data_IF_433935339493
#
_entry.id   IF_433935339493
#
_cell.length_a   1.000
_cell.length_b   1.000
_cell.length_c   1.000
_cell.angle_alpha   90.00
_cell.angle_beta   90.00
_cell.angle_gamma   90.00
#
_symmetry.space_group_name_H-M   'P 1'
#
loop_
_entity.id
_entity.type
_entity.pdbx_description
1 polymer ?
#
# COMPACT_ATOMS: atom_id res chain seq x y z
N UNK A 1 -29.85 -25.47 11.35
CA UNK A 1 -28.79 -24.33 11.04
C UNK A 1 -29.33 -23.27 10.24
N UNK A 2 -29.11 -22.10 11.09
CA UNK A 2 -29.57 -20.83 10.22
C UNK A 2 -29.00 -20.75 8.79
N UNK A 3 -29.25 -20.22 7.79
CA UNK A 3 -28.78 -19.96 6.66
C UNK A 3 -27.07 -18.70 6.60
N UNK A 4 -26.08 -19.75 6.24
CA UNK A 4 -25.44 -18.35 6.12
C UNK A 4 -25.77 -17.51 4.94
N UNK A 5 -25.70 -16.13 5.25
CA UNK A 5 -26.42 -14.86 4.20
C UNK A 5 -24.78 -15.09 3.48
N UNK A 6 -24.82 -15.28 2.70
CA UNK A 6 -23.70 -14.75 1.15
C UNK A 6 -23.61 -13.57 1.69
N UNK A 7 -21.80 -13.77 2.19
CA UNK A 7 -20.99 -12.49 2.30
C UNK A 7 -21.12 -11.86 0.97
N UNK A 8 -22.00 -10.44 0.50
CA UNK A 8 -21.32 -9.91 -0.44
C UNK A 8 -19.92 -9.75 -0.47
N UNK A 9 -19.62 -10.08 -1.87
CA UNK A 9 -18.37 -10.14 -2.41
C UNK A 9 -18.24 -8.27 -2.64
N UNK A 10 -17.16 -7.69 -1.67
CA UNK A 10 -16.61 -5.88 -1.56
C UNK A 10 -16.24 -5.71 -2.59
N UNK A 11 -16.59 -5.02 -3.56
CA UNK A 11 -16.13 -4.23 -4.48
C UNK A 11 -14.84 -3.80 -4.09
N UNK A 12 -14.20 -4.45 -5.80
CA UNK A 12 -12.45 -3.53 -4.99
C UNK A 12 -12.51 -2.12 -5.01
N UNK A 13 -13.29 -0.88 -5.71
CA UNK A 13 -13.21 0.35 -5.20
C UNK A 13 -13.22 0.82 -3.71
N UNK A 14 -13.64 -0.33 -3.38
CA UNK A 14 -14.49 -0.47 -2.01
C UNK A 14 -13.01 -0.68 -0.54
N UNK A 15 -12.69 -1.73 -1.38
CA UNK A 15 -11.55 -2.54 -0.83
C UNK A 15 -10.15 -1.55 -0.88
N UNK A 16 -10.07 -0.75 -2.24
CA UNK A 16 -9.13 0.81 -2.06
C UNK A 16 -9.56 1.86 -0.71
N UNK A 17 -10.62 1.94 -0.66
CA UNK A 17 -11.17 2.68 0.21
C UNK A 17 -11.13 2.89 1.58
N UNK A 18 -11.33 1.44 1.99
CA UNK A 18 -11.26 0.80 3.82
C UNK A 18 -9.86 1.32 4.64
N UNK A 19 -8.54 1.23 3.97
CA UNK A 19 -7.68 1.85 4.77
C UNK A 19 -7.80 2.69 4.48
N UNK A 20 -7.81 3.84 3.80
CA UNK A 20 -8.53 5.33 4.46
C UNK A 20 -9.06 5.83 5.14
N UNK A 21 -10.38 5.28 5.52
CA UNK A 21 -11.23 4.83 6.59
C UNK A 21 -10.77 4.78 7.88
N UNK A 22 -10.19 3.43 7.95
CA UNK A 22 -9.21 2.76 9.06
C UNK A 22 -8.02 3.90 9.66
N UNK A 23 -7.21 4.72 8.86
CA UNK A 23 -6.08 5.62 9.02
C UNK A 23 -7.37 6.65 9.89
N UNK A 24 -8.08 7.15 9.33
CA UNK A 24 -8.78 8.69 9.62
C UNK A 24 -9.37 7.67 11.44
N UNK A 25 -10.01 6.74 11.17
CA UNK A 25 -10.92 6.09 12.29
C UNK A 25 -9.55 5.95 13.49
N UNK A 26 -8.44 5.49 13.48
CA UNK A 26 -7.70 5.13 14.43
C UNK A 26 -7.11 6.78 14.20
N UNK A 27 -6.81 7.68 13.80
CA UNK A 27 -6.33 9.16 14.41
C UNK A 27 -7.76 9.54 15.18
N UNK A 28 -9.05 9.49 14.76
CA UNK A 28 -10.18 10.20 15.76
C UNK A 28 -10.12 8.96 16.72
N UNK A 29 -10.15 7.91 17.07
CA UNK A 29 -9.77 7.45 18.68
C UNK A 29 -8.81 7.42 19.39
N UNK A 30 -7.13 7.94 18.64
CA UNK A 30 -6.30 8.45 19.32
C UNK A 30 -7.16 10.02 19.86
N UNK A 31 -7.48 10.70 19.49
CA UNK A 31 -8.46 12.13 19.58
C UNK A 31 -9.33 11.80 20.76
N UNK A 32 -9.91 10.78 20.90
CA UNK A 32 -11.02 10.30 21.91
C UNK A 32 -12.07 10.25 21.34
N UNK A 33 -12.41 10.57 20.43
CA UNK A 33 -13.84 10.84 19.55
C UNK A 33 -14.57 9.52 19.79
N UNK A 34 -15.63 9.49 20.33
CA UNK A 34 -16.44 8.09 20.64
C UNK A 34 -17.37 8.17 19.02
N UNK A 35 -18.07 9.02 18.71
CA UNK A 35 -18.49 8.43 17.48
C UNK A 35 -18.40 9.51 16.14
N UNK A 36 -18.52 9.07 14.85
CA UNK A 36 -18.31 10.09 13.69
C UNK A 36 -19.47 9.84 12.71
N UNK A 37 -19.90 10.97 12.17
CA UNK A 37 -21.29 10.55 11.01
C UNK A 37 -20.73 10.04 9.75
N UNK A 38 -21.12 9.68 8.92
CA UNK A 38 -21.03 9.57 7.46
C UNK A 38 -20.44 10.59 6.92
N UNK A 39 -20.86 12.08 7.00
CA UNK A 39 -20.73 13.27 6.23
C UNK A 39 -19.00 13.73 7.31
N UNK A 40 -18.84 13.33 8.62
CA UNK A 40 -17.72 13.54 9.04
C UNK A 40 -16.67 12.83 8.38
N UNK A 41 -16.74 11.48 8.30
CA UNK A 41 -15.74 10.40 7.59
C UNK A 41 -15.57 10.77 6.13
N UNK A 42 -16.69 11.36 5.42
CA UNK A 42 -16.54 11.92 4.22
C UNK A 42 -15.85 13.02 4.19
N UNK A 43 -16.08 13.81 4.52
CA UNK A 43 -14.82 15.65 4.57
C UNK A 43 -13.65 14.79 4.90
N UNK A 44 -13.26 13.93 6.07
CA UNK A 44 -11.63 13.89 6.21
C UNK A 44 -11.24 12.78 5.22
N UNK A 45 -11.99 11.93 4.39
CA UNK A 45 -11.46 10.82 3.39
C UNK A 45 -11.85 11.80 2.19
N UNK A 46 -12.05 12.64 1.99
CA UNK A 46 -12.11 13.61 0.65
C UNK A 46 -13.12 12.78 -0.49
N UNK A 47 -14.23 12.00 0.32
CA UNK A 47 -15.28 11.48 -0.51
C UNK A 47 -16.95 12.63 -0.69
N UNK A 48 -17.86 11.52 -1.08
CA UNK A 48 -19.09 11.58 -0.44
C UNK A 48 -19.66 10.89 0.59
N UNK A 49 -20.23 11.66 1.29
CA UNK A 49 -21.51 10.60 2.25
C UNK A 49 -22.20 9.47 2.10
N UNK A 50 -22.83 9.33 0.51
CA UNK A 50 -23.33 8.30 0.28
C UNK A 50 -22.43 7.48 0.02
N UNK A 51 -21.24 7.64 -0.65
CA UNK A 51 -20.11 6.04 -0.89
C UNK A 51 -19.40 5.82 0.69
N UNK A 52 -19.56 6.51 1.93
CA UNK A 52 -19.05 6.31 2.79
C UNK A 52 -20.13 5.05 3.48
N UNK A 53 -21.36 5.80 3.12
CA UNK A 53 -22.54 5.14 3.34
C UNK A 53 -22.92 3.42 2.83
N UNK A 54 -22.50 3.54 1.60
CA UNK A 54 -22.47 2.63 0.63
C UNK A 54 -21.32 1.34 1.04
N UNK A 55 -19.85 1.98 1.22
CA UNK A 55 -19.01 1.53 1.63
C UNK A 55 -18.90 0.29 3.28
N UNK A 56 -19.53 1.36 3.90
CA UNK A 56 -19.62 0.35 5.37
C UNK A 56 -21.05 -0.28 5.25
N UNK A 57 -21.74 -0.41 3.97
CA UNK A 57 -22.91 -1.55 4.41
C UNK A 57 -22.04 -2.96 4.01
N UNK A 58 -21.30 -2.90 3.33
CA UNK A 58 -20.62 -4.25 3.22
C UNK A 58 -20.28 -5.09 4.13
N UNK A 59 -19.60 -4.22 5.15
CA UNK A 59 -19.26 -4.66 6.29
C UNK A 59 -20.30 -5.11 7.24
N UNK A 60 -21.43 -4.20 7.45
CA UNK A 60 -22.58 -4.94 8.02
C UNK A 60 -23.28 -3.32 8.18
N UNK A 61 -24.49 -3.95 8.74
CA UNK A 61 -25.33 -2.74 9.15
C UNK A 61 -24.83 -2.01 10.63
N UNK A 62 -23.79 -0.90 10.35
CA UNK A 62 -23.10 -0.58 11.90
C UNK A 62 -23.07 1.00 11.59
N UNK A 63 -23.98 1.88 12.40
CA UNK A 63 -24.53 3.14 12.43
C UNK A 63 -26.12 3.27 12.67
N UNK A 64 -25.97 4.06 13.68
CA UNK A 64 -27.64 4.49 14.01
C UNK A 64 -27.85 5.84 13.62
N UNK A 65 -28.98 5.73 12.59
CA UNK A 65 -29.69 7.37 12.17
C UNK A 65 -29.28 8.08 13.38
N UNK A 66 -28.71 9.62 13.10
CA UNK A 66 -28.98 10.74 14.04
C UNK A 66 -27.27 10.61 15.48
N UNK A 67 -26.93 9.45 14.89
CA UNK A 67 -25.89 9.20 15.83
C UNK A 67 -24.63 8.98 15.44
N UNK A 68 -24.36 8.25 13.97
CA UNK A 68 -23.25 8.03 13.23
C UNK A 68 -22.76 6.56 13.74
N UNK A 69 -21.49 6.33 14.04
CA UNK A 69 -20.96 5.19 14.17
C UNK A 69 -19.80 5.14 15.11
N UNK A 70 -19.75 4.37 16.18
CA UNK A 70 -19.27 3.70 17.03
C UNK A 70 -17.16 3.92 16.69
N UNK A 71 -16.76 4.48 16.85
CA UNK A 71 -15.44 4.69 16.22
C UNK A 71 -14.25 3.58 16.68
N UNK A 72 -14.60 2.93 17.65
CA UNK A 72 -13.54 1.83 17.86
C UNK A 72 -14.19 0.63 17.57
N UNK A 73 -15.20 0.24 17.30
CA UNK A 73 -16.40 -0.78 17.30
C UNK A 73 -16.28 -0.70 15.31
N UNK A 74 -15.89 0.59 14.78
CA UNK A 74 -15.93 0.07 13.16
C UNK A 74 -14.41 0.37 12.42
N UNK A 75 -13.57 0.20 13.59
CA UNK A 75 -12.09 0.35 13.64
C UNK A 75 -11.64 -1.26 13.47
N UNK A 76 -12.40 -2.26 14.66
CA UNK A 76 -12.20 -3.33 14.70
C UNK A 76 -13.05 -3.59 13.26
N UNK A 77 -14.14 -3.40 12.70
CA UNK A 77 -15.18 -4.48 11.96
C UNK A 77 -13.89 -4.21 10.55
N UNK A 78 -13.26 -2.96 10.23
CA UNK A 78 -12.84 -2.32 9.21
C UNK A 78 -11.00 -3.57 9.14
N UNK A 79 -10.60 -3.77 10.25
CA UNK A 79 -9.38 -4.42 10.44
C UNK A 79 -9.84 -5.83 10.36
N UNK A 80 -10.88 -6.95 10.70
CA UNK A 80 -11.00 -7.73 10.37
C UNK A 80 -11.14 -7.97 8.98
N UNK A 81 -12.19 -6.80 8.13
CA UNK A 81 -12.42 -7.26 6.85
C UNK A 81 -11.26 -7.12 6.23
N UNK A 82 -10.56 -6.27 6.45
CA UNK A 82 -9.04 -6.41 5.84
C UNK A 82 -7.79 -7.67 5.89
N UNK A 83 -8.35 -8.26 6.68
CA UNK A 83 -7.41 -9.13 7.63
C UNK A 83 -6.42 -8.90 8.48
N UNK A 84 -6.49 -7.85 8.65
CA UNK A 84 -5.28 -7.22 9.68
C UNK A 84 -5.63 -7.31 11.03
N UNK A 85 -5.95 -8.77 11.55
CA UNK A 85 -6.39 -9.38 13.06
C UNK A 85 -4.76 -9.94 13.26
N UNK A 86 -4.16 -10.43 11.81
CA UNK A 86 -2.86 -11.09 12.33
C UNK A 86 -2.08 -10.24 11.36
N UNK A 87 -0.70 -10.81 11.55
CA UNK A 87 0.20 -10.39 10.64
C UNK A 87 0.35 -11.14 9.37
N UNK A 88 0.90 -10.43 8.50
CA UNK A 88 1.20 -10.58 6.69
C UNK A 88 2.74 -10.46 6.68
N UNK A 89 3.84 -11.30 6.89
CA UNK A 89 5.31 -10.91 6.63
C UNK A 89 5.62 -10.83 5.11
N UNK A 90 6.12 -9.94 4.60
CA UNK A 90 6.15 -9.16 3.86
C UNK A 90 8.00 -9.59 3.35
N UNK A 91 8.22 -10.06 1.99
CA UNK A 91 9.59 -9.66 1.39
C UNK A 91 10.22 -8.87 0.57
N UNK A 92 11.35 -7.89 0.85
CA UNK A 92 11.65 -6.79 -0.14
C UNK A 92 12.59 -7.40 -1.27
N UNK A 93 12.43 -7.27 -2.42
CA UNK A 93 13.54 -7.55 -3.36
C UNK A 93 14.00 -6.11 -3.61
N UNK A 94 15.63 -5.96 -3.73
CA UNK A 94 16.08 -4.88 -3.80
C UNK A 94 16.08 -4.40 -2.51
N UNK A 95 17.49 -4.22 -2.09
CA UNK A 95 18.32 -3.40 -0.98
C UNK A 95 18.85 -2.23 -1.34
N UNK A 96 18.44 -1.07 -2.64
CA UNK A 96 18.62 0.20 -2.94
C UNK A 96 17.86 1.14 -2.18
N UNK A 97 17.88 2.00 -2.26
CA UNK A 97 17.54 3.29 -1.49
C UNK A 97 15.98 3.39 -1.18
N UNK A 98 15.76 2.62 -1.84
CA UNK A 98 14.08 2.62 -1.63
C UNK A 98 13.84 1.34 -0.29
N UNK A 99 14.08 0.02 -1.28
CA UNK A 99 13.95 -0.84 -0.15
C UNK A 99 14.56 -1.11 1.35
N UNK A 100 15.44 0.00 1.45
CA UNK A 100 16.09 0.37 2.42
C UNK A 100 15.40 0.72 3.35
N UNK A 101 14.41 2.31 2.69
CA UNK A 101 13.71 3.26 3.12
C UNK A 101 12.41 2.11 4.21
N UNK A 102 11.80 1.44 2.81
CA UNK A 102 11.03 0.32 3.14
C UNK A 102 11.00 -0.55 4.67
N UNK A 103 12.03 -1.12 4.68
CA UNK A 103 12.47 -1.30 5.40
C UNK A 103 12.94 -1.28 7.01
N UNK A 104 13.24 0.12 7.04
CA UNK A 104 13.54 1.09 8.18
C UNK A 104 12.17 1.52 8.55
N UNK A 105 10.96 1.76 7.84
CA UNK A 105 9.81 2.13 8.21
C UNK A 105 8.78 0.96 8.82
N UNK A 106 9.23 1.49 10.26
CA UNK A 106 8.62 0.85 11.58
C UNK A 106 6.73 0.93 11.50
N UNK A 107 6.35 1.78 10.45
CA UNK A 107 4.49 1.74 10.32
C UNK A 107 4.20 0.25 9.63
N UNK A 108 5.28 -0.24 8.74
CA UNK A 108 4.87 -1.55 8.21
C UNK A 108 4.68 -2.52 9.10
N UNK A 109 5.36 -2.98 10.35
CA UNK A 109 5.70 -3.35 11.08
C UNK A 109 4.09 -3.52 12.34
N UNK A 110 3.92 -2.24 12.41
CA UNK A 110 2.55 -1.63 13.25
C UNK A 110 1.39 -1.91 12.34
N UNK A 111 1.15 -1.67 11.72
CA UNK A 111 -0.22 -1.76 10.70
C UNK A 111 -0.13 -3.42 10.35
N UNK A 112 0.71 -4.80 10.50
CA UNK A 112 0.46 -5.91 10.69
C UNK A 112 1.13 -6.61 9.72
N UNK A 113 2.44 -5.69 9.13
CA UNK A 113 3.06 -5.90 7.89
C UNK A 113 4.64 -6.37 7.95
N UNK A 114 4.90 -6.88 9.15
CA UNK A 114 6.60 -7.12 9.44
C UNK A 114 7.29 -7.50 8.35
N UNK A 115 8.41 -6.95 8.49
CA UNK A 115 9.85 -7.61 7.13
C UNK A 115 9.69 -8.77 7.63
N UNK A 116 9.90 -9.83 6.82
CA UNK A 116 10.12 -11.10 7.24
C UNK A 116 11.32 -11.35 6.47
N UNK A 117 11.95 -10.20 5.68
CA UNK A 117 13.33 -10.59 4.93
C UNK A 117 13.66 -9.53 3.81
N UNK A 118 15.47 -9.40 3.55
CA UNK A 118 15.22 -8.08 2.34
C UNK A 118 16.12 -9.37 1.54
N UNK A 119 15.95 -9.25 0.32
CA UNK A 119 16.65 -10.12 -0.54
C UNK A 119 17.59 -9.08 -1.73
N UNK A 120 18.87 -9.41 -1.95
CA UNK A 120 19.29 -8.47 -3.46
C UNK A 120 20.32 -9.33 -4.09
N UNK A 121 20.80 -8.93 -5.07
CA UNK A 121 21.65 -10.03 -5.81
C UNK A 121 23.07 -9.38 -5.44
N UNK A 122 23.14 -7.74 -5.41
CA UNK A 122 24.52 -7.30 -5.27
C UNK A 122 25.43 -7.65 -3.70
N UNK A 123 26.24 -8.14 -4.29
CA UNK A 123 27.12 -9.18 -2.89
C UNK A 123 27.68 -7.90 -2.56
N UNK A 124 27.52 -6.69 -2.59
CA UNK A 124 27.98 -5.08 -1.62
C UNK A 124 27.19 -5.34 -0.75
N UNK A 125 25.88 -5.27 -1.00
CA UNK A 125 24.60 -5.54 -0.24
C UNK A 125 24.43 -6.53 0.77
N UNK A 126 24.43 -7.70 0.45
CA UNK A 126 24.35 -8.74 0.99
C UNK A 126 25.27 -8.72 2.46
N UNK A 127 24.97 -9.46 3.21
CA UNK A 127 25.21 -9.60 4.48
C UNK A 127 25.20 -8.18 5.45
N UNK A 128 24.51 -7.23 4.94
CA UNK A 128 24.46 -5.59 5.27
C UNK A 128 23.06 -6.25 6.38
N UNK A 129 22.89 -4.74 7.42
CA UNK A 129 21.93 -4.67 8.09
C UNK A 129 21.26 -3.90 7.91
N UNK A 130 19.67 -3.47 7.17
CA UNK A 130 18.62 -2.24 6.81
C UNK A 130 17.29 -3.07 7.49
N UNK A 131 17.08 -1.59 8.37
CA UNK A 131 16.12 -1.05 9.27
C UNK A 131 15.98 -2.78 10.44
N UNK A 132 16.74 -3.02 10.79
CA UNK A 132 17.06 -4.28 11.74
C UNK A 132 16.86 -5.77 10.82
N UNK A 133 16.76 -5.80 9.82
CA UNK A 133 16.74 -7.04 8.89
C UNK A 133 17.66 -6.86 8.36
N UNK A 134 19.02 -7.97 8.38
CA UNK A 134 19.79 -8.77 7.36
C UNK A 134 19.50 -8.94 5.86
N UNK A 135 20.48 -8.36 5.06
CA UNK A 135 20.32 -8.42 2.96
C UNK A 135 20.84 -9.87 3.49
N UNK A 136 19.88 -10.83 2.54
CA UNK A 136 20.00 -12.31 2.00
C UNK A 136 20.80 -12.06 0.35
N UNK A 137 21.33 -13.05 -0.22
CA UNK A 137 21.17 -13.61 -1.25
C UNK A 137 20.15 -13.74 -2.00
N UNK A 138 19.70 -13.45 -3.28
CA UNK A 138 18.62 -13.54 -3.87
C UNK A 138 18.41 -14.82 -3.99
N UNK A 139 19.01 -16.01 -4.40
CA UNK A 139 18.92 -17.17 -3.76
C UNK A 139 18.01 -17.61 -2.88
N UNK A 140 18.35 -17.17 -1.78
CA UNK A 140 17.63 -17.68 -0.38
C UNK A 140 16.18 -17.45 -0.04
N UNK A 141 15.58 -16.86 -1.40
CA UNK A 141 14.35 -15.97 -1.81
C UNK A 141 13.11 -17.00 -1.09
N UNK A 142 13.12 -18.49 -1.83
CA UNK A 142 12.39 -19.31 -1.74
C UNK A 142 12.55 -19.82 -0.38
N UNK A 143 13.05 -20.04 0.61
CA UNK A 143 13.63 -20.43 1.72
C UNK A 143 13.12 -19.66 3.11
N UNK A 144 13.23 -18.45 2.72
CA UNK A 144 12.43 -17.13 3.45
C UNK A 144 11.42 -17.31 2.93
N UNK A 145 10.32 -17.25 2.01
CA UNK A 145 9.09 -17.22 1.75
C UNK A 145 8.55 -18.66 1.98
N UNK A 146 8.86 -19.81 2.20
CA UNK A 146 8.72 -21.29 2.88
C UNK A 146 8.65 -20.75 4.00
N UNK A 147 9.83 -20.63 4.91
CA UNK A 147 9.86 -21.05 6.23
C UNK A 147 8.82 -20.02 7.17
N UNK A 148 8.38 -18.53 6.64
CA UNK A 148 7.84 -17.72 7.07
C UNK A 148 6.62 -17.19 6.41
N UNK A 149 6.09 -18.50 5.40
CA UNK A 149 4.79 -18.14 5.06
C UNK A 149 4.14 -17.08 4.48
N UNK A 150 5.38 -16.21 3.50
CA UNK A 150 5.68 -14.78 3.21
C UNK A 150 4.30 -14.96 2.20
N UNK A 151 3.35 -14.35 2.06
CA UNK A 151 2.52 -14.25 0.84
C UNK A 151 2.19 -12.69 0.40
N UNK A 152 3.29 -11.84 1.10
CA UNK A 152 3.41 -10.48 -0.23
C UNK A 152 5.20 -10.05 -0.10
N UNK A 153 5.20 -10.16 -1.68
CA UNK A 153 6.58 -9.56 -1.98
C UNK A 153 6.34 -8.27 -2.43
N UNK A 154 7.48 -7.56 -2.17
CA UNK A 154 7.60 -5.71 -2.66
C UNK A 154 9.04 -6.11 -3.34
N UNK A 155 8.69 -5.34 -4.99
CA UNK A 155 9.65 -5.17 -5.45
C UNK A 155 10.16 -3.71 -5.38
N UNK A 156 10.98 -3.58 -5.41
CA UNK A 156 12.12 -2.27 -5.02
C UNK A 156 13.16 -2.19 -5.79
N UNK A 157 13.27 -3.10 -6.83
CA UNK A 157 14.33 -3.34 -7.60
C UNK A 157 14.50 -2.06 -8.74
N UNK A 158 15.06 -1.48 -9.97
CA UNK A 158 15.35 -1.06 -10.78
C UNK A 158 13.94 -1.42 -11.96
N UNK A 159 13.44 -0.87 -12.98
CA UNK A 159 12.98 -1.46 -14.23
C UNK A 159 13.31 -2.48 -14.54
N UNK A 160 14.45 -2.70 -15.13
CA UNK A 160 15.04 -4.11 -15.89
C UNK A 160 15.29 -5.25 -15.05
N UNK A 161 15.02 -5.14 -14.33
CA UNK A 161 15.38 -6.70 -13.01
C UNK A 161 13.72 -6.75 -12.35
N UNK A 162 12.41 -5.80 -12.60
CA UNK A 162 11.76 -5.95 -11.88
C UNK A 162 10.71 -7.32 -12.61
N UNK A 163 10.49 -7.55 -13.81
CA UNK A 163 9.97 -8.95 -13.92
C UNK A 163 10.62 -10.38 -13.78
N UNK A 164 11.61 -9.92 -13.60
CA UNK A 164 12.58 -11.48 -12.84
C UNK A 164 12.37 -11.68 -11.49
N UNK A 165 12.08 -10.63 -11.02
CA UNK A 165 11.94 -10.61 -9.46
C UNK A 165 11.02 -10.38 -9.01
N UNK A 166 9.63 -10.49 -9.95
CA UNK A 166 7.92 -10.81 -10.12
C UNK A 166 7.64 -12.21 -10.13
N UNK A 167 8.57 -12.93 -11.19
CA UNK A 167 8.95 -14.32 -11.52
C UNK A 167 9.47 -15.17 -10.61
N UNK A 168 10.42 -15.12 -9.85
CA UNK A 168 11.13 -15.18 -8.59
C UNK A 168 10.10 -15.65 -7.46
N UNK A 169 9.58 -14.54 -6.68
CA UNK A 169 8.24 -14.13 -6.26
C UNK A 169 7.13 -15.36 -6.23
N UNK A 170 6.63 -15.22 -7.41
CA UNK A 170 5.63 -15.94 -7.97
C UNK A 170 5.91 -17.28 -8.09
N UNK A 171 6.96 -17.75 -8.37
CA UNK A 171 7.89 -19.07 -8.65
C UNK A 171 7.90 -19.52 -6.94
N UNK A 172 8.47 -18.90 -5.98
CA UNK A 172 8.37 -19.21 -4.58
C UNK A 172 7.01 -19.04 -3.69
N UNK A 173 6.28 -19.06 -4.33
CA UNK A 173 4.61 -19.02 -3.59
C UNK A 173 4.07 -17.85 -3.51
N UNK A 174 4.89 -16.53 -3.29
CA UNK A 174 4.28 -15.28 -3.14
C UNK A 174 2.93 -15.27 -4.04
N UNK A 175 1.62 -14.76 -4.12
CA UNK A 175 0.38 -14.51 -4.23
C UNK A 175 0.44 -13.15 -4.41
N UNK A 176 0.70 -12.27 -3.81
CA UNK A 176 1.03 -10.75 -3.53
C UNK A 176 1.60 -9.98 -4.01
N UNK A 177 1.95 -9.07 -5.21
CA UNK A 177 3.32 -8.20 -4.91
C UNK A 177 2.69 -6.50 -4.97
N UNK A 178 3.49 -5.81 -4.22
CA UNK A 178 3.74 -3.94 -4.23
C UNK A 178 5.10 -3.87 -5.33
N UNK A 179 4.71 -3.45 -6.34
CA UNK A 179 5.50 -3.24 -7.26
C UNK A 179 5.55 -2.03 -7.35
N UNK A 180 7.21 -1.01 -6.47
CA UNK A 180 7.74 0.41 -6.62
C UNK A 180 8.31 0.58 -8.23
N UNK A 181 8.32 -0.09 -8.85
CA UNK A 181 9.32 -0.28 -10.26
C UNK A 181 8.45 0.36 -11.22
N UNK A 182 8.93 1.46 -11.89
CA UNK A 182 7.54 1.61 -13.27
C UNK A 182 7.06 1.34 -14.70
N UNK A 183 7.08 -0.29 -14.49
CA UNK A 183 7.05 -0.92 -15.21
C UNK A 183 5.71 -1.88 -14.77
N UNK A 184 5.15 -2.20 -15.86
CA UNK A 184 4.13 -2.99 -16.08
C UNK A 184 4.53 -4.77 -16.36
N UNK A 185 4.29 -5.40 -14.89
CA UNK A 185 5.03 -6.65 -14.46
C UNK A 185 3.35 -7.53 -15.16
N UNK A 186 4.19 -8.46 -15.96
CA UNK A 186 3.18 -10.20 -16.58
C UNK A 186 3.47 -11.04 -15.27
N UNK A 187 1.80 -11.65 -15.24
CA UNK A 187 2.13 -12.03 -14.10
C UNK A 187 1.51 -13.80 -14.42
N UNK A 188 0.62 -14.54 -13.84
CA UNK A 188 0.17 -15.52 -13.96
C UNK A 188 -1.25 -15.14 -13.28
N UNK A 189 -2.54 -15.93 -13.70
CA UNK A 189 -3.72 -15.56 -13.15
C UNK A 189 -4.05 -16.32 -11.89
N UNK A 190 -4.47 -15.44 -10.74
CA UNK A 190 -4.42 -15.42 -9.50
C UNK A 190 -3.21 -14.85 -8.65
N UNK A 191 -2.50 -14.23 -9.52
CA UNK A 191 -1.19 -13.31 -8.83
C UNK A 191 -1.87 -11.47 -8.95
N UNK A 192 -1.72 -11.28 -7.35
CA UNK A 192 -2.44 -9.79 -7.22
C UNK A 192 -1.18 -8.66 -7.08
N UNK A 193 -1.38 -8.03 -8.19
CA UNK A 193 -0.43 -7.32 -8.48
C UNK A 193 -0.73 -5.43 -7.82
N UNK A 194 -0.10 -4.55 -7.21
CA UNK A 194 -0.84 -3.22 -6.85
C UNK A 194 0.95 -2.40 -6.95
N UNK A 195 0.51 -1.69 -8.15
CA UNK A 195 1.38 -0.44 -8.68
C UNK A 195 1.35 0.84 -7.31
N UNK A 196 2.64 1.03 -7.37
CA UNK A 196 2.74 2.79 -6.54
C UNK A 196 4.05 3.31 -7.32
N UNK A 197 3.57 4.69 -8.13
CA UNK A 197 3.85 5.44 -8.83
C UNK A 197 4.28 6.70 -8.15
N UNK A 198 4.99 6.64 -7.43
CA UNK A 198 5.02 8.26 -6.71
C UNK A 198 5.13 9.25 -7.72
N UNK A 199 5.66 9.26 -9.14
CA UNK A 199 6.08 10.11 -10.20
C UNK A 199 4.37 10.63 -10.78
N UNK A 200 3.88 9.45 -10.93
CA UNK A 200 2.71 9.78 -11.48
C UNK A 200 1.74 10.46 -10.52
N UNK A 201 2.13 9.91 -8.99
CA UNK A 201 1.11 11.31 -8.34
C UNK A 201 1.48 12.32 -8.34
N UNK A 202 2.70 12.72 -8.17
CA UNK A 202 3.52 14.23 -8.33
C UNK A 202 2.77 14.69 -9.86
N UNK A 203 2.90 13.76 -10.82
CA UNK A 203 2.09 14.38 -12.50
C UNK A 203 0.70 14.94 -12.01
N UNK A 204 0.17 14.24 -11.46
CA UNK A 204 -1.65 14.37 -10.92
C UNK A 204 -1.23 15.74 -10.32
N UNK A 205 -0.43 16.10 -9.10
CA UNK A 205 -0.89 16.90 -8.20
C UNK A 205 -0.09 18.74 -9.41
N UNK A 206 1.44 18.43 -10.09
CA UNK A 206 1.29 19.35 -10.72
C UNK A 206 0.22 20.49 -11.91
N UNK A 207 -0.44 18.97 -12.34
CA UNK A 207 -1.99 19.74 -12.84
C UNK A 207 -2.90 20.36 -12.03
N UNK A 208 -2.82 20.20 -11.29
CA UNK A 208 -3.97 20.76 -10.62
C UNK A 208 -3.15 22.04 -9.83
N UNK A 209 -1.53 22.43 -9.69
CA UNK A 209 -1.18 23.48 -9.35
C UNK A 209 -1.06 24.45 -10.92
N UNK A 210 -0.83 23.71 -11.42
CA UNK A 210 -0.84 24.52 -12.96
C UNK A 210 -2.37 25.09 -13.47
N UNK A 211 -3.24 24.41 -13.29
CA UNK A 211 -4.69 24.99 -13.26
C UNK A 211 -4.83 26.31 -12.20
N UNK A 212 -4.88 26.26 -11.15
CA UNK A 212 -4.68 26.95 -9.60
C UNK A 212 -3.98 28.17 -10.28
N UNK A 213 -2.56 28.22 -10.93
CA UNK A 213 -2.13 29.36 -11.30
C UNK A 213 -2.32 30.13 -12.51
N UNK A 214 -3.07 29.31 -13.78
CA UNK A 214 -3.63 30.13 -15.05
C UNK A 214 -4.85 30.27 -14.37
N UNK A 215 -5.79 30.19 -13.22
CA UNK A 215 -7.03 30.80 -12.53
C UNK A 215 -6.53 31.87 -12.11
N UNK A 216 -5.30 31.84 -11.55
CA UNK A 216 -4.87 33.42 -10.56
C UNK A 216 -3.89 34.55 -11.32
N UNK A 217 -3.59 34.12 -12.61
CA UNK A 217 -2.86 35.25 -13.32
C UNK A 217 -1.32 34.98 -12.54
N UNK A 218 -0.58 34.20 -11.69
CA UNK A 218 0.51 34.32 -11.44
C UNK A 218 1.75 33.34 -12.62
N UNK A 219 2.68 34.41 -12.87
CA UNK A 219 3.88 33.14 -13.19
C UNK A 219 4.35 32.52 -12.27
N UNK A 220 4.31 30.81 -12.75
CA UNK A 220 4.89 29.86 -12.08
C UNK A 220 6.48 30.04 -12.22
N UNK A 221 7.02 29.38 -11.36
CA UNK A 221 8.56 29.43 -11.78
C UNK A 221 8.63 27.81 -11.88
N UNK A 222 9.11 27.79 -12.96
CA UNK A 222 9.31 26.48 -13.25
C UNK A 222 10.32 26.12 -13.34
N UNK A 223 11.56 25.15 -12.67
CA UNK A 223 12.82 24.90 -12.85
C UNK A 223 12.68 24.16 -13.83
N UNK A 224 13.99 25.30 -14.93
CA UNK A 224 13.68 24.29 -16.10
C UNK A 224 14.01 22.95 -16.23
N UNK A 225 13.60 22.01 -17.28
CA UNK A 225 14.14 21.08 -17.48
C UNK A 225 15.81 21.25 -18.02
N UNK A 226 16.70 20.89 -17.70
CA UNK A 226 18.03 21.15 -18.13
C UNK A 226 18.06 19.31 -19.81
N UNK A 227 18.64 20.34 -20.93
CA UNK A 227 18.33 19.22 -21.90
C UNK A 227 20.19 18.71 -21.25
N UNK A 228 19.81 17.33 -21.35
CA UNK A 228 20.94 16.26 -21.67
C UNK A 228 22.75 16.24 -21.43
N UNK A 229 22.50 15.41 -20.36
CA UNK A 229 23.84 15.36 -20.24
C UNK A 229 24.74 14.10 -21.68
N UNK A 230 24.81 15.13 -23.05
CA UNK A 230 25.74 14.27 -23.52
C UNK A 230 26.77 13.11 -22.99
N UNK A 231 26.47 12.31 -23.39
CA UNK A 231 27.81 10.68 -23.47
C UNK A 231 28.78 11.98 -24.64
N UNK A 232 29.51 11.62 -23.26
CA UNK A 232 31.00 12.44 -24.27
C UNK A 232 32.10 10.81 -23.71
N UNK A 233 32.59 10.51 -25.28
CA UNK A 233 33.34 9.54 -25.61
C UNK A 233 33.65 8.66 -24.45
#
# INVERSE_FOLDING_TARGET
MPPHRSRRRIPEATVARLPVYLQILVDQAEAGVANISSEGLAELAGVNAAKVRKDLSYLGSYGTRGVGYEVDYLVYQIRRELGLDHDWPVVIVGAGNLGQALAGYGGFTERGFPVAGIVDIDDDKVDTVVGGARVRPLDELPQIVAARNVSIGVIATPPVAAQDAADLLVKAGVTSILNFAPVVLSVPVGITIRKVDLAVELQILSYHEQRRASAQGGQLHAVPNEPGRGVTA
#
